data_IF_412374059364
#
_entry.id   IF_412374059364
#
_cell.length_a   1.000
_cell.length_b   1.000
_cell.length_c   1.000
_cell.angle_alpha   90.00
_cell.angle_beta   90.00
_cell.angle_gamma   90.00
#
_symmetry.space_group_name_H-M   'P 1'
#
loop_
_entity.id
_entity.type
_entity.pdbx_description
1 polymer ?
#
# COMPACT_ATOMS: atom_id res chain seq x y z
N UNK A 1 0.96 2.17 -6.56
CA UNK A 1 0.05 2.72 -6.84
C UNK A 1 -1.12 2.03 -7.21
N UNK A 2 -2.38 2.99 -6.30
CA UNK A 2 -3.85 2.00 -6.78
C UNK A 2 -4.58 2.69 -8.11
N UNK A 3 -4.78 1.50 -8.99
CA UNK A 3 -5.39 1.93 -9.85
C UNK A 3 -7.04 1.30 -9.65
N UNK A 4 -7.76 2.38 -10.10
CA UNK A 4 -9.17 2.45 -10.04
C UNK A 4 -9.92 1.82 -11.31
N UNK A 5 -10.04 0.49 -11.55
CA UNK A 5 -10.81 -0.02 -12.52
C UNK A 5 -12.52 -0.24 -12.89
N UNK A 6 -12.58 -0.10 -13.94
CA UNK A 6 -14.21 -0.11 -14.11
C UNK A 6 -14.51 -1.41 -14.93
N UNK A 7 -15.39 -2.09 -14.88
CA UNK A 7 -15.04 -3.41 -15.15
C UNK A 7 -16.59 -3.58 -15.56
N UNK A 8 -16.90 -3.71 -16.67
CA UNK A 8 -18.56 -3.43 -17.04
C UNK A 8 -19.09 -5.10 -16.77
N UNK A 9 -20.07 -5.54 -16.08
CA UNK A 9 -20.40 -6.65 -15.26
C UNK A 9 -21.42 -7.33 -16.00
N UNK A 10 -22.40 -6.67 -16.56
CA UNK A 10 -23.59 -6.71 -17.13
C UNK A 10 -24.08 -5.77 -18.23
N UNK A 11 -24.78 -5.91 -19.38
CA UNK A 11 -24.47 -7.15 -19.67
C UNK A 11 -22.99 -8.03 -19.98
N UNK A 12 -23.03 -9.23 -20.39
CA UNK A 12 -21.36 -10.03 -20.98
C UNK A 12 -21.42 -9.15 -22.20
N UNK A 13 -20.33 -8.68 -22.79
CA UNK A 13 -19.48 -8.43 -23.80
C UNK A 13 -19.38 -9.48 -24.56
N UNK A 14 -19.49 -9.89 -26.18
CA UNK A 14 -19.07 -11.02 -26.85
C UNK A 14 -18.17 -10.40 -27.20
N UNK A 15 -16.92 -10.94 -26.84
CA UNK A 15 -15.94 -10.76 -27.39
C UNK A 15 -15.78 -11.40 -28.94
N UNK A 16 -15.65 -9.92 -29.82
CA UNK A 16 -15.64 -10.96 -31.05
C UNK A 16 -14.14 -11.09 -31.36
N UNK A 17 -13.74 -12.51 -30.51
CA UNK A 17 -12.39 -13.15 -30.85
C UNK A 17 -13.08 -13.56 -32.46
N UNK A 18 -11.84 -13.16 -33.27
CA UNK A 18 -11.82 -14.18 -34.97
C UNK A 18 -12.12 -15.93 -34.50
N UNK A 19 -12.71 -16.21 -34.69
CA UNK A 19 -13.40 -17.43 -34.47
C UNK A 19 -12.35 -17.94 -35.69
N UNK A 20 -11.53 -18.61 -35.82
CA UNK A 20 -10.74 -19.73 -36.85
C UNK A 20 -11.50 -20.64 -36.91
N UNK A 21 -12.71 -20.41 -38.07
CA UNK A 21 -13.56 -21.88 -38.04
C UNK A 21 -12.93 -22.94 -38.84
N UNK A 22 -11.81 -23.38 -37.64
CA UNK A 22 -11.72 -25.24 -37.79
C UNK A 22 -12.84 -25.44 -37.11
N UNK A 23 -13.36 -26.27 -37.98
CA UNK A 23 -15.06 -26.95 -37.65
C UNK A 23 -14.76 -28.38 -36.17
N UNK A 24 -14.54 -27.58 -35.09
CA UNK A 24 -14.15 -28.56 -33.92
C UNK A 24 -15.22 -28.92 -33.54
N UNK A 25 -15.67 -30.38 -34.23
CA UNK A 25 -17.15 -30.61 -33.45
C UNK A 25 -16.95 -31.13 -31.54
N UNK A 26 -17.60 -30.05 -31.34
CA UNK A 26 -17.79 -30.53 -29.41
C UNK A 26 -19.18 -31.49 -29.38
N UNK A 27 -18.43 -32.45 -28.41
CA UNK A 27 -19.50 -33.60 -27.67
C UNK A 27 -20.12 -32.23 -26.55
N UNK A 28 -21.29 -32.64 -26.55
CA UNK A 28 -21.28 -31.34 -25.03
C UNK A 28 -22.67 -32.75 -24.58
N UNK A 29 -21.99 -33.03 -22.83
CA UNK A 29 -23.03 -33.84 -21.80
C UNK A 29 -23.06 -33.15 -20.83
N UNK A 30 -24.48 -33.25 -20.15
CA UNK A 30 -25.62 -33.39 -20.75
C UNK A 30 -26.27 -33.12 -22.00
N UNK A 31 -26.57 -31.58 -21.71
CA UNK A 31 -26.72 -30.78 -23.38
C UNK A 31 -26.22 -29.60 -22.48
N UNK A 32 -25.97 -29.13 -24.39
CA UNK A 32 -25.77 -27.89 -24.52
C UNK A 32 -26.35 -26.27 -23.58
N UNK A 33 -27.49 -26.74 -23.24
CA UNK A 33 -28.62 -25.49 -22.53
C UNK A 33 -28.57 -25.94 -21.46
N UNK A 34 -28.44 -26.99 -20.69
CA UNK A 34 -28.21 -27.13 -19.31
C UNK A 34 -26.69 -26.73 -18.99
N UNK A 35 -25.77 -26.42 -19.71
CA UNK A 35 -24.27 -26.49 -19.30
C UNK A 35 -24.67 -24.82 -19.31
N UNK A 36 -24.88 -24.35 -20.21
CA UNK A 36 -25.48 -22.78 -20.54
C UNK A 36 -26.04 -22.41 -19.10
N UNK A 37 -27.30 -22.75 -18.90
CA UNK A 37 -27.59 -22.16 -17.47
C UNK A 37 -26.91 -22.55 -16.03
N UNK A 38 -26.34 -23.13 -15.93
CA UNK A 38 -25.34 -23.60 -14.54
C UNK A 38 -24.48 -22.65 -14.56
N UNK A 39 -23.60 -22.96 -15.81
CA UNK A 39 -22.37 -22.15 -15.97
C UNK A 39 -22.36 -20.69 -16.05
N UNK A 40 -23.18 -19.78 -16.38
CA UNK A 40 -23.56 -18.57 -16.73
C UNK A 40 -23.73 -17.85 -15.34
N UNK A 41 -24.75 -18.44 -14.39
CA UNK A 41 -24.81 -18.06 -12.75
C UNK A 41 -23.38 -17.88 -12.21
N UNK A 42 -22.99 -19.22 -12.43
CA UNK A 42 -21.62 -19.99 -11.70
C UNK A 42 -20.26 -18.57 -12.05
N UNK A 43 -20.53 -18.32 -13.36
CA UNK A 43 -19.09 -17.82 -13.83
C UNK A 43 -19.91 -16.08 -13.51
N UNK A 44 -20.65 -15.43 -13.28
CA UNK A 44 -21.18 -14.38 -12.99
C UNK A 44 -20.56 -13.80 -11.50
N UNK A 45 -21.59 -14.86 -10.86
CA UNK A 45 -21.26 -15.06 -9.08
C UNK A 45 -19.35 -15.02 -8.87
N UNK A 46 -18.79 -15.92 -9.77
CA UNK A 46 -17.15 -16.01 -9.16
C UNK A 46 -16.46 -14.56 -9.41
N UNK A 47 -16.85 -13.79 -11.10
CA UNK A 47 -16.30 -12.82 -11.33
C UNK A 47 -16.52 -11.44 -9.89
N UNK A 48 -18.24 -11.74 -9.53
CA UNK A 48 -18.53 -10.66 -9.06
C UNK A 48 -17.52 -10.60 -7.16
N UNK A 49 -17.36 -12.36 -6.64
CA UNK A 49 -16.57 -12.79 -5.83
C UNK A 49 -15.11 -12.14 -5.71
N UNK A 50 -14.62 -12.61 -7.42
CA UNK A 50 -13.10 -12.05 -7.42
C UNK A 50 -13.30 -10.94 -6.86
N UNK A 51 -13.64 -9.70 -7.79
CA UNK A 51 -13.89 -8.45 -7.70
C UNK A 51 -13.95 -7.64 -6.08
N UNK A 52 -14.75 -8.85 -5.11
CA UNK A 52 -14.55 -8.16 -3.58
C UNK A 52 -13.50 -8.66 -3.09
N UNK A 53 -13.10 -9.69 -3.36
CA UNK A 53 -11.74 -10.33 -2.71
C UNK A 53 -10.32 -9.48 -3.00
N UNK A 54 -10.28 -9.00 -4.69
CA UNK A 54 -9.39 -7.92 -4.90
C UNK A 54 -9.18 -6.90 -4.85
N UNK A 55 -10.65 -6.24 -4.28
CA UNK A 55 -10.92 -4.84 -3.40
C UNK A 55 -10.36 -4.75 -1.79
N UNK A 56 -10.45 -6.27 -1.31
CA UNK A 56 -10.52 -6.22 0.42
C UNK A 56 -8.91 -6.32 0.32
N UNK A 57 -8.22 -7.28 -0.50
CA UNK A 57 -6.72 -7.33 -0.74
C UNK A 57 -5.90 -6.05 -0.82
N UNK A 58 -6.55 -5.43 -2.06
CA UNK A 58 -6.16 -3.86 -2.37
C UNK A 58 -6.17 -3.10 -1.13
N UNK A 59 -6.96 -2.87 -0.13
CA UNK A 59 -7.03 -2.27 1.03
C UNK A 59 -6.16 -2.34 1.85
N UNK A 60 -6.30 -3.91 1.97
CA UNK A 60 -4.98 -4.60 2.88
C UNK A 60 -3.32 -3.92 2.50
N UNK A 61 -3.35 -4.04 1.12
CA UNK A 61 -1.92 -4.00 0.72
C UNK A 61 -2.20 -2.54 0.78
N UNK A 62 -2.69 -1.58 0.26
CA UNK A 62 -2.33 -0.17 0.54
C UNK A 62 -1.97 0.66 1.88
N UNK A 63 -2.65 -0.04 3.11
CA UNK A 63 -2.86 0.26 4.54
C UNK A 63 -1.60 -0.54 4.75
N UNK A 64 -0.77 -1.34 4.03
CA UNK A 64 0.37 -2.14 4.80
C UNK A 64 1.47 -1.05 4.63
N UNK A 65 1.65 -0.99 3.13
CA UNK A 65 2.13 0.27 2.48
C UNK A 65 2.01 1.42 3.20
N UNK A 66 1.04 2.09 3.36
CA UNK A 66 1.25 3.25 4.13
C UNK A 66 1.54 3.42 5.74
N UNK A 67 1.31 2.19 6.08
CA UNK A 67 2.03 2.18 7.28
C UNK A 67 3.52 1.66 7.72
N UNK A 68 3.92 1.16 6.88
CA UNK A 68 5.49 0.78 6.24
C UNK A 68 6.45 2.57 5.95
N UNK A 69 5.94 3.08 5.20
CA UNK A 69 6.31 4.20 5.02
C UNK A 69 5.75 5.43 6.10
N UNK A 70 4.77 5.27 7.00
CA UNK A 70 4.97 6.21 8.19
C UNK A 70 6.12 5.62 8.78
N UNK A 71 6.03 4.74 9.47
CA UNK A 71 7.12 3.82 10.29
C UNK A 71 8.75 4.15 9.82
N UNK A 72 9.09 4.22 8.54
CA UNK A 72 10.32 4.92 7.85
C UNK A 72 10.28 6.20 8.26
N UNK A 73 9.69 7.21 7.91
CA UNK A 73 9.15 8.62 8.39
C UNK A 73 9.22 8.70 9.60
N UNK A 74 8.70 8.04 10.48
CA UNK A 74 8.86 8.38 12.06
C UNK A 74 10.08 7.97 12.54
N UNK A 75 11.13 6.73 11.80
CA UNK A 75 12.56 6.40 11.94
C UNK A 75 13.51 7.86 11.84
N UNK A 76 12.89 8.57 10.82
CA UNK A 76 14.21 9.49 10.45
C UNK A 76 13.80 10.24 11.12
N UNK A 77 12.21 10.42 11.44
CA UNK A 77 12.48 12.06 12.66
C UNK A 77 12.89 11.63 13.74
N UNK A 78 12.88 10.64 14.17
CA UNK A 78 13.55 9.98 16.02
C UNK A 78 15.28 10.40 15.76
N UNK A 79 15.74 10.10 14.62
CA UNK A 79 16.86 10.46 14.24
C UNK A 79 17.61 11.42 14.15
N UNK A 80 16.84 12.72 13.53
CA UNK A 80 16.79 13.68 13.84
C UNK A 80 16.61 14.91 14.75
N UNK A 81 15.54 14.60 15.87
CA UNK A 81 15.70 14.60 17.18
C UNK A 81 16.46 14.17 18.32
N UNK A 82 17.22 13.13 17.86
CA UNK A 82 18.26 12.56 18.88
C UNK A 82 19.43 13.58 18.56
N UNK A 83 19.45 13.96 17.31
CA UNK A 83 20.83 14.35 16.71
C UNK A 83 20.44 15.88 17.39
N UNK A 84 19.37 16.73 16.95
CA UNK A 84 18.79 18.49 17.68
C UNK A 84 19.27 17.64 19.57
N UNK A 85 18.77 16.86 20.08
CA UNK A 85 18.61 16.91 21.17
C UNK A 85 20.07 17.36 22.07
N UNK A 86 20.85 15.87 21.10
CA UNK A 86 22.61 15.69 21.37
C UNK A 86 22.90 17.43 21.31
N UNK A 87 23.33 17.94 20.08
CA UNK A 87 23.28 19.33 19.62
C UNK A 87 23.00 20.19 20.78
N UNK A 88 21.86 20.31 21.42
CA UNK A 88 21.53 20.98 22.63
C UNK A 88 22.38 20.78 23.81
N UNK A 89 22.12 19.61 24.29
CA UNK A 89 22.71 18.68 25.19
C UNK A 89 24.67 19.84 25.17
N UNK A 90 25.20 19.44 24.26
CA UNK A 90 26.63 19.71 24.24
C UNK A 90 26.71 21.49 24.15
N UNK A 91 25.66 22.61 23.85
CA UNK A 91 25.57 23.49 23.99
C UNK A 91 25.44 23.95 25.50
N UNK A 92 24.36 23.66 25.99
CA UNK A 92 24.01 23.68 27.48
C UNK A 92 25.48 23.70 28.48
N UNK A 93 26.03 22.26 28.06
CA UNK A 93 27.20 21.80 29.05
C UNK A 93 28.24 23.11 28.55
N UNK A 94 28.84 23.11 27.44
CA UNK A 94 29.34 24.20 26.79
C UNK A 94 29.56 25.79 27.36
N UNK A 95 28.16 26.19 27.64
CA UNK A 95 27.57 27.13 28.26
C UNK A 95 28.13 27.70 29.43
N UNK A 96 27.46 26.21 30.54
CA UNK A 96 27.67 26.46 31.87
C UNK A 96 29.80 26.83 32.39
N UNK A 97 30.15 25.77 31.49
CA UNK A 97 31.62 25.35 31.60
C UNK A 97 31.99 27.02 31.13
N UNK A 98 31.87 27.88 30.24
CA UNK A 98 31.70 29.08 29.51
C UNK A 98 31.38 29.88 30.71
N UNK A 99 30.62 29.62 31.55
CA UNK A 99 29.89 30.58 32.89
C UNK A 99 30.81 30.54 33.77
N UNK A 100 31.27 29.36 34.41
CA UNK A 100 32.14 28.83 35.53
C UNK A 100 33.83 29.57 35.18
N UNK A 101 34.53 29.06 34.44
CA UNK A 101 35.52 30.03 33.53
C UNK A 101 35.61 31.40 33.55
N UNK A 102 34.38 31.84 32.64
CA UNK A 102 34.55 33.60 33.38
C UNK A 102 34.47 33.57 34.39
N UNK A 103 33.28 33.27 35.46
CA UNK A 103 33.43 33.79 36.93
C UNK A 103 34.58 33.54 37.79
N UNK A 104 35.27 32.43 37.18
CA UNK A 104 36.94 32.27 37.47
C UNK A 104 37.96 33.09 37.27
N UNK A 105 37.94 33.54 36.29
CA UNK A 105 38.55 34.77 35.64
C UNK A 105 38.74 36.02 35.70
N UNK A 106 37.31 36.36 36.29
CA UNK A 106 36.61 38.07 37.07
C UNK A 106 37.06 37.77 38.22
N UNK A 107 37.27 36.67 39.39
CA UNK A 107 37.86 36.85 40.38
C UNK A 107 39.64 36.40 40.33
N UNK A 108 40.11 35.88 39.54
CA UNK A 108 41.54 35.99 39.64
C UNK A 108 41.73 37.66 38.91
N UNK A 109 41.49 38.33 38.83
CA UNK A 109 41.48 40.09 38.15
C UNK A 109 41.62 41.16 39.11
N UNK A 110 40.78 40.52 40.35
CA UNK A 110 40.02 41.52 41.53
C UNK A 110 40.69 40.74 42.59
#
# INVERSE_FOLDING_TARGET
TQVLEFEQFLPILKLETEVDNSSVDYLFEPTKNEIIEDLIPKSLKTQFYKAVLDSNAAEHGARMTAMHKATDNAKDLLDHLKLSYNKARQAAITNEILEIVGGANALDDA
#
